data_IF_986171326554
#
_entry.id   IF_986171326554
#
_cell.length_a   1.000
_cell.length_b   1.000
_cell.length_c   1.000
_cell.angle_alpha   90.00
_cell.angle_beta   90.00
_cell.angle_gamma   90.00
#
_symmetry.space_group_name_H-M   'P 1'
#
loop_
_entity.id
_entity.type
_entity.pdbx_description
1 polymer ?
#
# COMPACT_ATOMS: atom_id res chain seq x y z
N UNK A 1 -14.88 -29.47 -6.46
CA UNK A 1 -14.00 -30.01 -6.22
C UNK A 1 -13.72 -28.97 -4.96
N UNK A 2 -13.36 -29.43 -3.82
CA UNK A 2 -13.34 -28.20 -2.78
C UNK A 2 -11.74 -28.88 -2.24
N UNK A 3 -11.05 -30.10 -2.37
CA UNK A 3 -9.64 -30.46 -1.85
C UNK A 3 -9.46 -31.30 -2.57
N UNK A 4 -8.00 -31.43 -2.85
CA UNK A 4 -7.24 -32.69 -3.19
C UNK A 4 -6.16 -33.50 -1.79
N UNK A 5 -7.53 -34.76 -1.93
CA UNK A 5 -7.18 -36.13 -1.01
C UNK A 5 -5.56 -36.54 -0.72
N UNK A 6 -5.19 -36.83 -2.03
CA UNK A 6 -3.91 -37.57 -2.12
C UNK A 6 -2.59 -36.58 -2.10
N UNK A 7 -1.23 -36.87 -1.65
CA UNK A 7 -0.41 -35.76 -1.43
C UNK A 7 0.56 -35.46 -2.34
N UNK A 8 0.13 -36.87 -3.63
CA UNK A 8 0.96 -36.42 -4.69
C UNK A 8 0.02 -35.00 -5.37
N UNK A 9 -1.06 -35.94 -5.45
CA UNK A 9 -2.24 -34.40 -6.36
C UNK A 9 -1.89 -33.01 -5.89
N UNK A 10 -1.62 -32.72 -4.48
CA UNK A 10 -1.42 -31.55 -3.73
C UNK A 10 0.26 -31.57 -4.21
N UNK A 11 1.07 -31.96 -4.08
CA UNK A 11 2.50 -31.48 -4.54
C UNK A 11 2.57 -31.04 -6.14
N UNK A 12 1.41 -31.07 -7.31
CA UNK A 12 1.81 -31.43 -8.27
C UNK A 12 0.93 -30.08 -7.85
N UNK A 13 -0.03 -29.21 -7.43
CA UNK A 13 -0.69 -28.27 -7.41
C UNK A 13 0.47 -27.31 -6.94
N UNK A 14 1.27 -27.85 -6.09
CA UNK A 14 1.94 -26.91 -5.54
C UNK A 14 3.12 -26.67 -6.67
N UNK A 15 3.79 -27.77 -6.96
CA UNK A 15 4.90 -27.50 -8.15
C UNK A 15 4.09 -26.18 -9.55
N UNK A 16 3.23 -26.46 -9.93
CA UNK A 16 2.25 -25.95 -10.82
C UNK A 16 2.51 -24.76 -10.68
N UNK A 17 2.33 -23.91 -9.35
CA UNK A 17 2.23 -22.44 -8.64
C UNK A 17 3.93 -22.04 -8.11
N UNK A 18 4.51 -22.64 -8.29
CA UNK A 18 5.98 -22.53 -7.40
C UNK A 18 6.19 -21.39 -8.38
N UNK A 19 6.33 -21.77 -9.55
CA UNK A 19 7.20 -20.51 -10.68
C UNK A 19 6.51 -19.20 -10.49
N UNK A 20 5.60 -19.08 -10.64
CA UNK A 20 5.04 -17.51 -10.21
C UNK A 20 5.33 -17.13 -8.68
N UNK A 21 5.31 -17.95 -7.38
CA UNK A 21 5.80 -17.50 -6.41
C UNK A 21 7.32 -17.17 -6.56
N UNK A 22 8.16 -18.07 -7.17
CA UNK A 22 9.40 -17.45 -7.33
C UNK A 22 9.75 -15.83 -7.33
N UNK A 23 8.93 -15.45 -8.43
CA UNK A 23 9.08 -14.07 -8.82
C UNK A 23 8.60 -13.06 -7.73
N UNK A 24 7.91 -13.25 -6.73
CA UNK A 24 7.25 -12.78 -5.53
C UNK A 24 8.12 -13.00 -4.39
N UNK A 25 8.56 -14.02 -4.17
CA UNK A 25 9.61 -14.19 -3.09
C UNK A 25 10.72 -13.60 -3.46
N UNK A 26 11.17 -13.28 -4.73
CA UNK A 26 12.73 -12.51 -4.87
C UNK A 26 12.54 -11.22 -4.69
N UNK A 27 11.31 -11.02 -5.06
CA UNK A 27 10.99 -9.48 -4.77
C UNK A 27 11.02 -9.26 -3.28
N UNK A 28 10.08 -9.68 -2.68
CA UNK A 28 10.19 -9.68 -1.01
C UNK A 28 11.52 -9.51 -0.28
N UNK A 29 12.30 -10.64 -0.67
CA UNK A 29 13.80 -10.86 -0.29
C UNK A 29 14.75 -9.19 -1.06
N UNK A 30 14.39 -8.98 -1.57
CA UNK A 30 15.16 -8.01 -2.33
C UNK A 30 14.46 -6.58 -1.40
N UNK A 31 13.35 -6.65 -1.16
CA UNK A 31 13.09 -5.54 -0.53
C UNK A 31 13.11 -5.57 0.82
N UNK A 32 13.55 -6.41 1.33
CA UNK A 32 14.21 -7.35 2.41
C UNK A 32 15.58 -6.26 2.95
N UNK A 33 16.53 -7.00 1.91
CA UNK A 33 17.89 -6.33 1.34
C UNK A 33 17.77 -4.66 1.64
N UNK A 34 16.86 -4.72 1.17
CA UNK A 34 16.61 -2.70 0.65
C UNK A 34 16.22 -2.30 2.18
N UNK A 35 15.38 -2.59 2.62
CA UNK A 35 14.84 -2.01 4.18
C UNK A 35 15.87 -2.08 4.81
N UNK A 36 16.82 -3.37 4.63
CA UNK A 36 18.23 -3.85 5.99
C UNK A 36 19.24 -2.69 5.46
N UNK A 37 19.58 -2.41 4.30
CA UNK A 37 20.30 -0.89 3.85
C UNK A 37 19.70 0.27 4.37
N UNK A 38 18.68 0.65 4.29
CA UNK A 38 17.80 2.07 4.35
C UNK A 38 17.84 1.95 6.01
N UNK A 39 17.43 0.81 7.06
CA UNK A 39 17.46 1.16 8.35
C UNK A 39 19.18 1.04 8.94
N UNK A 40 19.78 0.54 8.36
CA UNK A 40 21.23 0.41 8.85
C UNK A 40 22.45 2.03 8.74
N UNK A 41 21.96 1.86 7.37
CA UNK A 41 22.40 3.52 6.56
C UNK A 41 21.88 5.18 7.48
N UNK A 42 20.80 4.69 8.50
CA UNK A 42 20.36 5.94 9.00
C UNK A 42 19.62 6.70 8.03
N UNK A 43 19.15 5.99 6.96
CA UNK A 43 18.59 6.80 5.58
C UNK A 43 16.88 6.78 6.04
N UNK A 44 16.39 6.08 6.65
CA UNK A 44 15.14 5.98 7.30
C UNK A 44 14.76 7.45 7.83
N UNK A 45 15.93 6.96 8.96
CA UNK A 45 15.34 8.20 9.91
C UNK A 45 15.36 9.57 9.38
N UNK A 46 16.45 10.07 8.59
CA UNK A 46 16.91 10.97 7.61
C UNK A 46 15.22 11.40 7.16
N UNK A 47 15.21 10.45 6.06
CA UNK A 47 13.75 11.39 5.23
C UNK A 47 13.11 11.25 6.07
N UNK A 48 12.68 10.72 7.25
CA UNK A 48 11.32 10.63 8.32
C UNK A 48 11.43 12.06 9.03
N UNK A 49 12.90 12.62 9.53
CA UNK A 49 13.04 13.83 10.14
C UNK A 49 12.72 15.26 8.90
N UNK A 50 12.98 15.06 7.02
CA UNK A 50 13.12 15.65 6.60
C UNK A 50 11.57 15.66 6.29
N UNK A 51 10.22 14.84 6.38
CA UNK A 51 9.21 14.51 6.37
C UNK A 51 8.65 15.57 7.46
N UNK A 52 8.71 15.08 8.76
CA UNK A 52 8.50 15.83 10.03
C UNK A 52 8.80 17.23 9.80
N UNK A 53 10.29 17.94 9.57
CA UNK A 53 10.50 19.16 9.16
C UNK A 53 9.30 20.02 8.54
N UNK A 54 8.50 19.39 7.68
CA UNK A 54 8.14 19.82 6.59
C UNK A 54 6.51 19.77 6.76
N UNK A 55 6.06 19.17 8.23
CA UNK A 55 5.11 19.24 8.84
C UNK A 55 4.76 19.70 10.04
N UNK A 56 4.41 20.67 10.44
CA UNK A 56 4.30 21.56 11.60
C UNK A 56 3.62 21.08 12.82
N UNK A 57 4.60 21.27 13.97
CA UNK A 57 4.32 20.23 15.02
C UNK A 57 2.79 20.58 15.31
N UNK A 58 1.72 20.92 15.21
CA UNK A 58 0.49 21.26 15.15
C UNK A 58 -0.27 20.39 14.57
N UNK A 59 0.11 19.94 13.98
CA UNK A 59 -0.06 18.53 12.58
C UNK A 59 -0.44 17.44 13.10
N UNK A 60 0.80 16.80 13.66
CA UNK A 60 1.27 15.69 14.31
C UNK A 60 0.02 14.76 14.71
N UNK A 61 -1.03 15.13 15.37
CA UNK A 61 -1.32 14.33 15.97
C UNK A 61 -2.98 13.84 14.42
N UNK A 62 -2.70 14.77 13.17
CA UNK A 62 -3.46 14.68 12.35
C UNK A 62 -2.91 13.71 11.23
N UNK A 63 -1.41 13.48 11.25
CA UNK A 63 -0.18 12.27 10.52
C UNK A 63 -0.81 11.27 9.83
N UNK A 64 -1.97 10.35 10.77
CA UNK A 64 -1.92 9.41 10.45
C UNK A 64 -3.09 9.66 8.84
N UNK A 65 -4.13 10.69 9.11
CA UNK A 65 -5.12 11.20 8.41
C UNK A 65 -4.14 12.04 6.88
N UNK A 66 -2.84 12.65 6.87
CA UNK A 66 -2.27 12.96 6.35
C UNK A 66 -2.14 11.62 5.29
N UNK A 67 -1.42 10.78 6.35
CA UNK A 67 -1.03 8.96 5.34
C UNK A 67 -2.13 8.79 4.82
N UNK A 68 -3.49 8.18 4.81
CA UNK A 68 -4.56 8.12 4.64
C UNK A 68 -4.68 8.78 3.12
N UNK A 69 -4.83 10.17 3.45
CA UNK A 69 -5.12 10.72 1.93
C UNK A 69 -4.13 10.84 1.01
N UNK A 70 -3.07 11.14 1.24
CA UNK A 70 -1.57 10.48 0.73
C UNK A 70 -1.22 9.60 -0.35
N UNK A 71 -1.85 8.11 0.91
CA UNK A 71 -1.95 6.60 -0.02
C UNK A 71 -2.40 6.69 -1.23
N UNK A 72 -3.73 7.59 -1.19
CA UNK A 72 -4.21 7.93 -2.86
C UNK A 72 -3.63 8.07 -4.02
N UNK A 73 -2.55 9.03 -4.25
CA UNK A 73 -2.05 9.33 -5.36
C UNK A 73 -0.51 8.85 -5.07
N UNK A 74 0.12 8.26 -3.91
CA UNK A 74 1.14 7.61 -3.75
C UNK A 74 1.22 6.35 -4.18
N UNK A 75 0.22 5.56 -3.94
CA UNK A 75 -0.36 4.42 -4.92
C UNK A 75 -0.41 4.44 -5.96
N UNK A 76 -1.15 5.56 -6.68
CA UNK A 76 -1.66 5.72 -7.53
C UNK A 76 -0.21 5.69 -8.82
N UNK A 77 0.94 6.41 -8.19
CA UNK A 77 1.74 6.59 -8.83
C UNK A 77 2.92 5.85 -8.71
N UNK A 78 3.39 4.79 -7.84
CA UNK A 78 3.76 3.91 -7.64
C UNK A 78 3.53 2.46 -7.41
N UNK A 79 4.10 1.16 -7.95
CA UNK A 79 3.89 0.01 -7.67
C UNK A 79 2.99 0.05 -6.25
N UNK A 80 2.26 -1.32 -5.72
CA UNK A 80 2.13 -1.54 -4.48
C UNK A 80 3.08 -2.29 -3.72
N UNK A 81 3.80 -3.02 -3.98
CA UNK A 81 5.66 -2.68 -3.71
C UNK A 81 6.33 -1.73 -3.01
N UNK A 82 6.83 -0.99 -4.14
CA UNK A 82 7.14 0.00 -4.04
C UNK A 82 7.17 1.10 -3.10
N UNK A 83 5.65 1.16 -2.60
CA UNK A 83 4.95 1.99 -1.72
C UNK A 83 5.10 1.27 -0.61
N UNK A 84 5.16 0.24 -0.85
CA UNK A 84 4.42 -0.33 1.39
C UNK A 84 6.08 -1.30 1.36
N UNK A 85 7.02 -1.62 1.01
CA UNK A 85 8.44 -1.27 0.96
C UNK A 85 9.58 -0.56 0.94
N UNK A 86 9.02 0.92 0.12
CA UNK A 86 10.10 1.88 0.48
C UNK A 86 9.54 2.95 0.69
N UNK A 87 8.11 3.14 0.94
CA UNK A 87 7.77 4.36 1.49
C UNK A 87 7.11 4.17 2.60
N UNK A 88 6.43 2.98 2.83
CA UNK A 88 5.66 2.69 4.32
C UNK A 88 7.00 3.10 5.37
N UNK A 89 7.89 2.17 5.89
CA UNK A 89 8.94 2.38 6.53
C UNK A 89 9.18 3.76 7.10
N UNK A 90 9.57 4.28 6.11
CA UNK A 90 9.53 6.19 6.69
C UNK A 90 8.45 6.79 7.13
N UNK A 91 7.38 6.34 6.62
CA UNK A 91 6.11 7.19 6.98
C UNK A 91 6.26 6.37 8.87
N UNK A 92 6.49 5.28 8.98
CA UNK A 92 5.62 4.79 10.43
C UNK A 92 7.22 5.24 10.93
N UNK A 93 8.19 5.19 10.77
CA UNK A 93 9.21 6.22 11.32
C UNK A 93 9.08 7.38 11.81
N UNK A 94 8.55 8.48 11.05
CA UNK A 94 8.04 9.83 11.12
C UNK A 94 7.03 9.48 11.76
N UNK A 95 6.05 8.71 12.39
CA UNK A 95 4.59 8.37 12.64
C UNK A 95 5.30 8.26 13.94
N UNK A 96 6.16 7.22 14.15
CA UNK A 96 7.05 6.94 15.63
C UNK A 96 7.45 7.98 16.35
N UNK A 97 8.16 8.42 15.75
CA UNK A 97 8.77 9.97 16.20
C UNK A 97 7.84 11.02 17.19
N UNK A 98 6.16 11.07 16.82
CA UNK A 98 5.12 11.54 17.01
C UNK A 98 4.42 11.03 18.07
N UNK A 99 4.85 9.89 18.41
CA UNK A 99 4.30 8.79 19.29
C UNK A 99 2.81 8.33 18.35
N UNK A 100 2.44 8.10 17.17
CA UNK A 100 1.87 6.81 16.51
C UNK A 100 2.49 5.80 16.52
N UNK A 101 1.72 4.66 16.75
CA UNK A 101 1.46 3.25 16.86
C UNK A 101 1.95 3.02 14.94
N UNK A 102 2.86 2.13 14.73
CA UNK A 102 3.62 2.08 13.76
C UNK A 102 1.99 1.36 12.63
N UNK A 103 1.72 0.35 13.33
CA UNK A 103 0.38 -0.40 13.07
C UNK A 103 -0.96 0.89 12.36
N UNK A 104 -0.95 1.97 13.29
CA UNK A 104 -1.94 2.58 12.71
C UNK A 104 -1.61 3.23 11.65
N UNK A 105 -0.38 3.56 11.16
CA UNK A 105 0.37 4.20 9.83
C UNK A 105 -0.04 3.08 9.04
N UNK A 106 0.26 1.79 9.02
CA UNK A 106 -0.40 0.91 8.47
C UNK A 106 -1.82 0.75 7.67
N UNK A 107 -3.04 0.78 8.95
CA UNK A 107 -4.18 1.18 8.90
C UNK A 107 -4.61 2.43 7.62
N UNK A 108 -3.85 3.30 7.68
CA UNK A 108 -3.82 4.50 6.97
C UNK A 108 -4.09 4.84 5.83
N UNK A 109 -2.23 3.87 5.61
CA UNK A 109 -1.65 3.34 4.42
C UNK A 109 -2.27 2.93 3.23
N UNK A 110 -3.39 1.77 3.71
CA UNK A 110 -3.84 0.82 2.89
C UNK A 110 -5.65 1.52 2.28
N UNK A 111 -5.94 2.58 3.11
CA UNK A 111 -7.12 3.39 2.50
C UNK A 111 -7.19 3.46 1.11
N UNK A 112 -5.74 4.12 0.60
CA UNK A 112 -5.63 4.70 -0.89
C UNK A 112 -6.33 3.35 -2.26
N UNK A 113 -6.15 2.06 -1.75
CA UNK A 113 -6.50 1.20 -2.12
C UNK A 113 -7.25 1.30 -3.70
N UNK A 114 -8.23 1.47 -3.16
CA UNK A 114 -9.86 1.87 -4.56
C UNK A 114 -8.83 2.76 -5.52
N UNK A 115 -8.14 4.07 -5.43
CA UNK A 115 -7.56 4.83 -5.79
C UNK A 115 -6.46 3.79 -6.82
N UNK A 116 -5.43 3.22 -6.09
CA UNK A 116 -4.45 2.25 -6.39
C UNK A 116 -5.15 1.36 -7.33
N UNK A 117 -5.99 0.81 -7.69
CA UNK A 117 -6.89 -0.04 -8.44
C UNK A 117 -6.86 0.38 -10.23
N UNK A 118 -6.65 1.66 -10.19
CA UNK A 118 -7.37 2.45 -11.49
C UNK A 118 -6.00 3.40 -12.11
N UNK A 119 -4.47 2.99 -11.46
CA UNK A 119 -3.21 2.74 -11.63
C UNK A 119 -2.89 1.81 -13.04
N UNK A 120 -2.04 2.44 -13.94
CA UNK A 120 -1.82 1.50 -15.16
C UNK A 120 -0.34 1.07 -14.76
N UNK A 121 -0.40 0.75 -13.77
CA UNK A 121 0.78 -0.22 -12.70
C UNK A 121 0.29 -1.77 -12.55
N UNK A 122 -1.53 -1.99 -12.22
CA UNK A 122 -1.79 -3.01 -11.81
C UNK A 122 -2.41 -3.73 -13.09
N UNK A 123 -1.75 -4.74 -13.23
CA UNK A 123 -1.79 -5.70 -14.87
C UNK A 123 -3.24 -6.35 -14.57
N UNK A 124 -3.65 -6.50 -13.50
CA UNK A 124 -4.91 -7.24 -13.52
C UNK A 124 -6.21 -6.04 -14.17
N UNK A 125 -6.05 -5.36 -13.98
CA UNK A 125 -7.36 -3.74 -14.11
C UNK A 125 -6.55 -3.58 -15.78
N UNK A 126 -5.68 -4.05 -16.38
CA UNK A 126 -5.52 -4.06 -17.45
C UNK A 126 -6.27 -4.89 -18.36
N UNK A 127 -5.98 -5.80 -17.85
CA UNK A 127 -6.32 -7.31 -18.57
C UNK A 127 -7.92 -7.00 -18.66
N UNK A 128 -8.87 -6.64 -17.60
CA UNK A 128 -9.79 -6.51 -17.42
C UNK A 128 -10.57 -5.69 -18.00
N UNK A 129 -10.09 -4.61 -18.32
CA UNK A 129 -10.05 -3.19 -19.06
C UNK A 129 -10.32 -3.94 -20.85
N UNK A 130 -9.17 -4.53 -21.29
CA UNK A 130 -8.74 -4.99 -22.33
C UNK A 130 -10.25 -6.07 -22.79
N UNK A 131 -10.62 -6.85 -21.82
CA UNK A 131 -11.37 -7.60 -22.22
C UNK A 131 -12.90 -7.39 -22.26
N UNK A 132 -12.66 -5.78 -21.86
CA UNK A 132 -14.00 -5.33 -22.29
C UNK A 132 -13.76 -4.21 -23.59
N UNK A 133 -12.94 -4.40 -24.63
CA UNK A 133 -12.52 -3.34 -25.50
C UNK A 133 -12.22 -2.02 -25.19
N UNK A 134 -12.17 -1.44 -24.19
CA UNK A 134 -12.25 -0.25 -23.51
C UNK A 134 -10.71 0.28 -23.39
N UNK A 135 -10.63 1.53 -23.00
CA UNK A 135 -9.06 1.91 -22.67
C UNK A 135 -9.65 2.53 -21.06
N UNK A 136 -8.28 1.89 -20.61
CA UNK A 136 -7.92 2.37 -19.39
C UNK A 136 -8.36 3.81 -18.66
N UNK A 137 -8.51 4.96 -19.63
CA UNK A 137 -8.51 6.12 -19.65
C UNK A 137 -10.45 6.23 -19.30
N UNK A 138 -10.73 5.20 -19.78
CA UNK A 138 -12.53 5.34 -19.79
C UNK A 138 -12.53 4.81 -18.43
N UNK A 139 -12.11 3.73 -17.93
CA UNK A 139 -12.26 3.18 -16.37
C UNK A 139 -12.00 4.67 -15.85
N UNK A 140 -10.63 5.24 -15.55
CA UNK A 140 -10.46 6.04 -14.71
C UNK A 140 -11.31 7.47 -14.70
N UNK A 141 -11.88 7.64 -16.25
CA UNK A 141 -12.57 8.46 -15.70
C UNK A 141 -14.14 8.59 -15.09
N UNK A 142 -14.68 7.19 -15.48
CA UNK A 142 -15.60 6.60 -14.62
C UNK A 142 -15.26 6.77 -13.32
N UNK A 143 -14.26 5.89 -12.76
CA UNK A 143 -14.40 5.83 -11.63
C UNK A 143 -13.64 6.57 -10.39
N UNK A 144 -12.96 7.15 -10.69
CA UNK A 144 -12.15 7.69 -10.10
C UNK A 144 -12.81 8.67 -8.85
N UNK A 145 -13.89 9.07 -9.54
CA UNK A 145 -15.07 10.06 -8.55
C UNK A 145 -15.42 9.15 -7.03
N UNK A 146 -16.00 7.69 -7.70
CA UNK A 146 -16.12 6.47 -6.89
C UNK A 146 -14.97 6.00 -6.11
N UNK A 147 -14.13 6.03 -6.25
CA UNK A 147 -12.71 5.50 -5.88
C UNK A 147 -11.80 5.79 -5.10
N UNK A 148 -12.03 7.38 -5.02
CA UNK A 148 -11.92 9.05 -3.96
C UNK A 148 -13.19 8.47 -3.49
N UNK A 149 -14.14 8.55 -3.72
CA UNK A 149 -15.22 8.55 -2.43
C UNK A 149 -14.99 7.72 -1.46
N UNK A 150 -15.02 6.47 -2.22
CA UNK A 150 -14.78 4.97 -1.04
C UNK A 150 -13.24 5.56 -0.69
N UNK A 151 -12.45 5.97 -0.49
CA UNK A 151 -11.35 5.82 0.28
C UNK A 151 -11.52 6.81 1.58
N UNK A 152 -12.77 8.24 0.94
CA UNK A 152 -12.65 8.93 1.98
C UNK A 152 -13.93 8.27 2.87
N UNK A 153 -15.04 7.94 2.61
CA UNK A 153 -15.77 6.82 3.27
C UNK A 153 -14.75 6.12 4.44
N UNK A 154 -14.48 5.29 3.85
CA UNK A 154 -13.44 4.24 4.75
C UNK A 154 -12.44 5.13 5.69
N UNK A 155 -11.98 6.46 5.15
CA UNK A 155 -11.52 7.08 6.36
C UNK A 155 -12.20 7.32 7.15
N UNK A 156 -13.26 7.78 6.90
CA UNK A 156 -14.37 8.62 7.89
C UNK A 156 -14.66 7.16 9.05
N UNK A 157 -14.92 6.53 8.17
CA UNK A 157 -15.01 4.80 9.37
C UNK A 157 -13.90 4.48 10.28
N UNK A 158 -12.50 4.63 9.54
CA UNK A 158 -11.37 4.23 10.01
C UNK A 158 -11.39 5.41 11.32
N UNK A 159 -11.70 6.59 11.39
CA UNK A 159 -12.03 8.00 12.11
C UNK A 159 -12.95 7.24 13.47
N UNK A 160 -13.70 7.44 12.88
CA UNK A 160 -15.23 6.93 13.60
C UNK A 160 -15.15 5.63 14.38
N UNK A 161 -14.33 4.79 14.29
CA UNK A 161 -13.83 3.77 15.09
C UNK A 161 -12.54 3.66 15.76
N UNK A 162 -12.14 4.74 15.85
CA UNK A 162 -10.36 4.54 16.22
C UNK A 162 -9.39 3.65 15.22
N UNK A 163 -9.58 3.31 14.54
CA UNK A 163 -8.48 2.54 13.59
C UNK A 163 -7.24 3.63 13.52
N UNK A 164 -7.92 4.59 12.99
CA UNK A 164 -7.03 5.89 12.97
C UNK A 164 -7.32 7.12 13.75
N UNK A 165 -6.38 7.78 14.28
CA UNK A 165 -6.35 8.69 15.64
C UNK A 165 -6.29 10.17 15.29
N UNK A 166 -7.05 11.01 15.45
CA UNK A 166 -7.04 12.52 15.36
C UNK A 166 -6.40 13.32 16.81
N UNK A 167 -6.47 12.89 17.42
CA UNK A 167 -6.14 13.09 18.85
C UNK A 167 -5.45 12.09 20.12
#
# INVERSE_FOLDING_TARGET
>A
MINYPKVEDQRERILSHAGNALTVITLVFAAGIFTGIFSGTKMVESIAHLVIYMIPDSYSSFFPLIVALTSMPFTFVLSNDAYYFGVLPILAEAGAAYGIDPVEIARASIIGQPVHLLSPLVASTLLLVSMLNKDIGDLQKYALLWTVLTALFTTLIALLTGAISIF
#
